data_IF_222300743057
#
_entry.id   IF_222300743057
#
_cell.length_a   1.000
_cell.length_b   1.000
_cell.length_c   1.000
_cell.angle_alpha   90.00
_cell.angle_beta   90.00
_cell.angle_gamma   90.00
#
_symmetry.space_group_name_H-M   'P 1'
#
loop_
_entity.id
_entity.type
_entity.pdbx_description
1 polymer ?
#
# COMPACT_ATOMS: atom_id res chain seq x y z
N UNK A 1 7.26 -3.47 16.19
CA UNK A 1 9.12 -2.86 14.91
C UNK A 1 8.36 -3.58 13.75
N UNK A 2 8.46 -3.17 12.38
CA UNK A 2 8.14 -3.41 11.22
C UNK A 2 9.34 -4.17 10.56
N UNK A 3 9.57 -4.81 9.79
CA UNK A 3 10.64 -5.72 9.32
C UNK A 3 10.66 -6.01 7.95
N UNK A 4 11.11 -5.90 7.07
CA UNK A 4 10.62 -6.45 5.87
C UNK A 4 9.76 -7.68 5.68
N UNK A 5 9.87 -8.62 6.03
CA UNK A 5 9.08 -10.12 6.55
C UNK A 5 7.54 -9.45 6.69
N UNK A 6 7.82 -8.80 7.93
CA UNK A 6 6.47 -8.32 8.46
C UNK A 6 5.28 -7.02 7.45
N UNK A 7 6.34 -6.63 6.84
CA UNK A 7 5.73 -5.57 5.77
C UNK A 7 5.34 -6.89 4.68
N UNK A 8 5.69 -7.41 3.91
CA UNK A 8 5.22 -8.36 3.18
C UNK A 8 4.59 -9.66 3.94
N UNK A 9 3.93 -9.58 4.68
CA UNK A 9 3.13 -10.19 5.15
C UNK A 9 1.52 -9.67 5.76
N UNK A 10 1.64 -8.11 5.20
CA UNK A 10 0.64 -7.19 5.35
C UNK A 10 -0.37 -7.62 4.19
N UNK A 11 -1.99 -8.32 4.87
CA UNK A 11 -2.79 -8.16 3.52
C UNK A 11 -3.65 -6.61 3.59
N UNK A 12 -3.53 -6.28 2.23
CA UNK A 12 -4.67 -5.14 2.06
C UNK A 12 -5.84 -5.53 2.18
N UNK A 13 -6.14 -4.72 2.94
CA UNK A 13 -8.46 -4.37 3.06
C UNK A 13 -8.91 -3.84 2.38
N UNK A 14 -10.11 -3.98 2.33
CA UNK A 14 -11.07 -2.71 1.77
C UNK A 14 -11.36 -1.39 2.35
N UNK A 15 -10.19 -1.08 3.46
CA UNK A 15 -10.38 0.10 4.54
C UNK A 15 -8.82 0.25 4.97
N UNK A 16 -8.54 1.38 4.70
CA UNK A 16 -7.76 1.78 5.15
C UNK A 16 -7.01 1.65 6.27
N UNK A 17 -5.81 0.76 6.89
CA UNK A 17 -5.74 0.32 8.23
C UNK A 17 -4.07 1.25 8.20
N UNK A 18 -3.71 1.49 10.31
CA UNK A 18 -2.48 1.89 10.15
C UNK A 18 -1.74 0.62 10.70
N UNK A 19 -0.33 0.26 10.17
CA UNK A 19 0.57 -0.78 11.41
C UNK A 19 1.46 0.29 12.14
N UNK A 20 1.54 0.66 13.38
CA UNK A 20 2.40 1.18 13.75
C UNK A 20 3.52 0.44 14.28
N UNK A 21 4.69 1.32 13.86
CA UNK A 21 6.16 1.26 14.11
C UNK A 21 6.89 1.85 15.50
N UNK A 22 7.95 2.19 15.38
CA UNK A 22 8.83 2.77 16.49
C UNK A 22 8.79 3.99 16.21
N UNK A 23 9.02 4.93 17.34
CA UNK A 23 8.64 6.65 17.85
C UNK A 23 7.51 7.07 16.68
N UNK A 24 6.27 6.51 16.74
CA UNK A 24 4.92 7.30 16.15
C UNK A 24 5.08 6.85 15.01
N UNK A 25 5.94 6.21 14.07
CA UNK A 25 6.12 5.58 12.55
C UNK A 25 4.94 4.52 12.73
N UNK A 26 4.23 5.09 11.32
CA UNK A 26 3.16 3.66 11.04
C UNK A 26 3.69 3.59 9.29
N UNK A 27 2.94 2.49 8.85
CA UNK A 27 2.43 2.05 7.69
C UNK A 27 1.33 1.87 7.47
N UNK A 28 0.32 2.62 6.51
CA UNK A 28 -1.03 2.64 6.17
C UNK A 28 -1.46 1.90 4.76
N UNK A 29 -1.90 0.58 4.98
CA UNK A 29 -2.27 -0.78 4.09
C UNK A 29 -3.20 -0.03 3.63
N UNK A 30 -3.87 -0.13 2.43
CA UNK A 30 -5.12 -0.08 1.70
C UNK A 30 -5.07 -1.23 0.42
N UNK A 31 -6.22 -1.43 -0.12
CA UNK A 31 -6.08 -2.51 -1.33
C UNK A 31 -6.32 -1.21 -2.53
N UNK A 32 -5.55 -1.48 -3.05
CA UNK A 32 -5.53 -0.62 -4.30
C UNK A 32 -5.54 -1.36 -5.36
N UNK A 33 -7.11 -1.18 -6.28
CA UNK A 33 -7.59 -1.76 -7.60
C UNK A 33 -6.90 -0.73 -8.71
N UNK A 34 -5.40 -1.39 -9.33
CA UNK A 34 -4.25 -0.85 -9.91
C UNK A 34 -5.55 -0.25 -10.53
N UNK A 35 -5.98 -0.76 -11.39
CA UNK A 35 -7.10 -0.71 -13.21
C UNK A 35 -7.89 0.64 -12.48
N UNK A 36 -8.41 0.71 -11.78
CA UNK A 36 -9.26 1.84 -11.12
C UNK A 36 -8.84 3.16 -10.85
N UNK A 37 -7.31 2.63 -10.09
CA UNK A 37 -6.66 4.09 -9.93
C UNK A 37 -6.01 4.63 -10.75
N UNK A 38 -5.81 4.07 -11.94
CA UNK A 38 -5.43 4.52 -13.51
C UNK A 38 -6.33 5.25 -14.02
N UNK A 39 -7.68 4.68 -14.17
CA UNK A 39 -8.58 5.01 -14.54
C UNK A 39 -8.97 6.48 -14.14
N UNK A 40 -9.04 6.68 -12.57
CA UNK A 40 -9.44 7.78 -11.90
C UNK A 40 -8.36 8.97 -12.04
N UNK A 41 -6.94 8.61 -11.72
CA UNK A 41 -5.77 9.35 -11.72
C UNK A 41 -5.31 10.02 -12.81
N UNK A 42 -6.11 9.55 -14.19
CA UNK A 42 -5.58 10.11 -15.70
C UNK A 42 -4.29 10.05 -15.84
N UNK A 43 -3.07 9.34 -14.46
CA UNK A 43 -1.93 9.17 -15.28
C UNK A 43 -1.60 8.12 -16.02
N UNK A 44 -0.77 8.49 -17.31
CA UNK A 44 -0.31 7.63 -18.36
C UNK A 44 0.42 6.67 -18.07
N UNK A 45 1.75 6.93 -16.85
CA UNK A 45 3.00 7.02 -16.45
C UNK A 45 3.10 6.15 -15.50
N UNK A 46 2.42 4.96 -15.53
CA UNK A 46 2.61 3.73 -14.17
C UNK A 46 3.42 2.84 -15.42
N UNK A 47 5.04 2.49 -15.22
CA UNK A 47 5.63 1.85 -15.90
C UNK A 47 5.12 0.34 -15.09
N UNK A 48 4.96 -0.41 -15.38
CA UNK A 48 4.76 -1.75 -15.11
C UNK A 48 5.99 -2.76 -15.18
N UNK A 49 6.82 -2.40 -14.12
CA UNK A 49 7.93 -3.84 -13.97
C UNK A 49 7.13 -4.81 -13.93
N UNK A 50 8.01 -6.15 -14.49
CA UNK A 50 7.65 -7.26 -14.85
C UNK A 50 8.15 -8.09 -13.52
#
# INVERSE_FOLDING_TARGET
>A
MLTDTGLQKLKPGEKLYKRGDRDGMYVAVLLINRRKQIWESGDHTIKVVH
#
